data_IF_036755727418
#
_entry.id   IF_036755727418
#
_cell.length_a   1.000
_cell.length_b   1.000
_cell.length_c   1.000
_cell.angle_alpha   90.00
_cell.angle_beta   90.00
_cell.angle_gamma   90.00
#
_symmetry.space_group_name_H-M   'P 1'
#
loop_
_entity.id
_entity.type
_entity.pdbx_description
1 polymer ?
#
# COMPACT_ATOMS: atom_id res chain seq x y z
N UNK A 1 2.89 -20.94 1.67
CA UNK A 1 3.30 -19.52 2.47
C UNK A 1 2.38 -18.10 1.80
N UNK A 2 1.53 -17.38 2.64
CA UNK A 2 0.76 -16.90 1.69
C UNK A 2 0.99 -15.32 1.29
N UNK A 3 2.45 -15.18 2.01
CA UNK A 3 3.26 -14.41 1.51
C UNK A 3 3.43 -14.48 -0.32
N UNK A 4 4.02 -15.74 -0.92
CA UNK A 4 4.11 -15.45 -2.49
C UNK A 4 3.03 -15.78 -3.01
N UNK A 5 1.96 -16.09 -2.68
CA UNK A 5 0.76 -16.10 -3.22
C UNK A 5 -0.08 -13.90 -3.47
N UNK A 6 0.19 -13.10 -2.48
CA UNK A 6 0.08 -12.39 -2.40
C UNK A 6 0.95 -10.87 -3.46
N UNK A 7 2.53 -11.42 -3.03
CA UNK A 7 3.44 -11.03 -4.22
C UNK A 7 3.23 -11.47 -5.81
N UNK A 8 2.71 -12.56 -5.99
CA UNK A 8 2.47 -13.03 -7.49
C UNK A 8 0.67 -12.31 -7.54
N UNK A 9 -0.21 -11.83 -7.06
CA UNK A 9 -1.47 -11.02 -6.90
C UNK A 9 -0.75 -9.79 -7.49
N UNK A 10 -0.12 -9.41 -6.74
CA UNK A 10 0.74 -7.74 -7.05
C UNK A 10 1.51 -7.73 -7.87
N UNK A 11 1.99 -8.66 -8.40
CA UNK A 11 2.92 -8.50 -9.15
C UNK A 11 3.11 -9.26 -10.90
N UNK A 12 1.66 -8.94 -11.56
CA UNK A 12 1.24 -9.82 -12.28
C UNK A 12 2.28 -10.07 -13.64
N UNK A 13 3.06 -8.73 -13.80
CA UNK A 13 4.36 -9.00 -14.54
C UNK A 13 5.30 -9.95 -14.11
N UNK A 14 5.81 -10.58 -12.89
CA UNK A 14 6.35 -11.20 -12.39
C UNK A 14 5.63 -12.55 -12.71
N UNK A 15 4.69 -12.93 -12.51
CA UNK A 15 4.23 -14.19 -12.63
C UNK A 15 4.07 -14.21 -14.04
N UNK A 16 4.11 -13.47 -14.89
CA UNK A 16 3.94 -13.89 -16.78
C UNK A 16 5.19 -14.20 -17.02
N UNK A 17 6.65 -13.35 -16.29
CA UNK A 17 7.75 -13.95 -16.21
C UNK A 17 8.48 -14.92 -15.63
N UNK A 18 8.15 -15.50 -14.80
CA UNK A 18 8.73 -16.63 -13.61
C UNK A 18 7.78 -17.74 -13.13
N UNK A 19 6.34 -17.70 -13.34
CA UNK A 19 5.39 -18.46 -12.82
C UNK A 19 5.33 -18.33 -11.38
N UNK A 20 4.10 -19.06 -10.60
CA UNK A 20 3.76 -18.63 -9.18
C UNK A 20 4.56 -19.53 -8.11
N UNK A 21 5.27 -20.24 -8.78
CA UNK A 21 5.69 -21.30 -8.00
C UNK A 21 6.49 -20.42 -6.73
N UNK A 22 6.53 -20.54 -5.36
CA UNK A 22 6.72 -19.78 -4.46
C UNK A 22 8.36 -19.45 -3.98
N UNK A 23 8.89 -20.81 -4.00
CA UNK A 23 10.69 -20.22 -4.26
C UNK A 23 11.02 -19.13 -5.00
N UNK A 24 10.63 -19.27 -6.56
CA UNK A 24 11.05 -18.27 -7.83
C UNK A 24 10.65 -16.93 -7.63
N UNK A 25 9.20 -16.89 -6.97
CA UNK A 25 9.03 -15.28 -6.49
C UNK A 25 9.36 -14.84 -5.33
N UNK A 26 10.13 -16.01 -4.79
CA UNK A 26 10.50 -15.44 -3.09
C UNK A 26 12.29 -14.85 -3.48
N UNK A 27 12.56 -15.42 -4.33
CA UNK A 27 14.07 -15.71 -4.91
C UNK A 27 14.15 -13.67 -5.80
N UNK A 28 13.06 -13.73 -6.73
CA UNK A 28 12.91 -12.64 -7.53
C UNK A 28 12.57 -11.35 -6.30
N UNK A 29 12.26 -11.56 -5.21
CA UNK A 29 11.79 -10.48 -4.19
C UNK A 29 13.42 -10.26 -3.60
N UNK A 30 13.76 -10.92 -3.25
CA UNK A 30 15.07 -10.82 -2.85
C UNK A 30 16.23 -10.46 -3.41
N UNK A 31 16.04 -10.95 -4.45
CA UNK A 31 17.78 -10.11 -5.41
C UNK A 31 17.06 -8.58 -6.09
N UNK A 32 15.52 -8.70 -6.75
CA UNK A 32 15.32 -7.63 -7.43
C UNK A 32 14.20 -6.94 -6.47
N UNK A 33 12.84 -7.83 -6.15
CA UNK A 33 11.82 -6.69 -5.55
C UNK A 33 12.01 -5.82 -4.34
N UNK A 34 13.27 -6.09 -3.93
CA UNK A 34 13.73 -4.86 -2.81
C UNK A 34 14.32 -3.81 -3.03
N UNK A 35 15.21 -4.03 -4.41
CA UNK A 35 15.77 -2.92 -5.33
C UNK A 35 14.96 -1.96 -5.83
N UNK A 36 14.29 -2.64 -6.61
CA UNK A 36 12.80 -2.20 -7.06
C UNK A 36 11.06 -1.26 -6.04
N UNK A 37 11.76 -1.60 -5.09
CA UNK A 37 10.65 -1.17 -3.98
C UNK A 37 9.53 -1.82 -4.19
N UNK A 38 9.35 -3.11 -4.42
CA UNK A 38 8.24 -3.95 -4.79
C UNK A 38 8.40 -4.81 -3.37
N UNK A 39 6.92 -4.60 -2.67
CA UNK A 39 6.68 -4.44 -1.34
C UNK A 39 6.49 -6.29 -1.51
N UNK A 40 7.46 -6.70 -0.66
CA UNK A 40 7.33 -8.40 -0.74
C UNK A 40 6.64 -9.44 0.06
N UNK A 41 6.00 -8.69 1.42
CA UNK A 41 5.17 -8.85 2.38
C UNK A 41 4.11 -8.14 2.09
N UNK A 42 3.24 -8.20 2.58
CA UNK A 42 2.21 -7.31 3.54
C UNK A 42 2.63 -6.48 4.66
N UNK A 43 3.82 -6.92 4.94
CA UNK A 43 4.55 -6.62 6.49
C UNK A 43 5.30 -5.47 6.67
N UNK A 44 6.12 -5.18 5.55
CA UNK A 44 6.90 -3.69 5.91
C UNK A 44 6.65 -2.69 5.07
N UNK A 45 5.22 -2.47 4.34
CA UNK A 45 4.99 -0.83 3.93
C UNK A 45 3.96 -1.34 4.07
N UNK A 46 2.78 -2.42 4.09
CA UNK A 46 2.22 -3.32 4.05
C UNK A 46 1.33 -3.35 5.72
N UNK A 47 2.34 -3.80 6.65
CA UNK A 47 2.27 -3.52 8.39
C UNK A 47 1.63 -2.60 8.51
N UNK A 48 2.28 -1.26 8.44
CA UNK A 48 2.92 -0.09 8.81
C UNK A 48 0.89 0.38 8.49
N UNK A 49 0.99 0.76 7.50
CA UNK A 49 -0.29 1.74 6.69
C UNK A 49 -0.95 0.20 7.32
N UNK A 50 -1.46 -1.10 7.57
CA UNK A 50 -1.83 -1.96 7.78
C UNK A 50 -2.22 -1.52 9.45
N UNK A 51 -1.74 -1.19 10.37
CA UNK A 51 -1.64 -0.10 11.44
C UNK A 51 -2.51 0.88 11.79
N UNK A 52 -2.12 1.61 10.66
CA UNK A 52 -2.83 2.73 10.40
C UNK A 52 -4.33 3.31 10.02
N UNK A 53 -4.60 1.47 9.08
CA UNK A 53 -6.08 1.69 8.58
C UNK A 53 -6.84 1.44 9.26
N UNK A 54 -7.84 2.02 9.39
CA UNK A 54 -8.97 2.02 9.83
C UNK A 54 -10.33 2.04 8.88
N UNK A 55 -10.69 0.57 9.11
CA UNK A 55 -11.55 -0.14 7.84
C UNK A 55 -12.80 0.78 8.29
N UNK A 56 -13.16 1.00 9.41
CA UNK A 56 -14.68 1.05 9.81
C UNK A 56 -14.85 2.54 9.39
N UNK A 57 -13.91 3.63 9.16
CA UNK A 57 -13.45 5.05 8.89
C UNK A 57 -13.14 4.58 7.22
N UNK A 58 -12.35 3.86 6.71
CA UNK A 58 -12.05 4.02 5.89
C UNK A 58 -13.79 2.96 4.94
N UNK A 59 -13.93 2.29 5.33
CA UNK A 59 -15.58 2.12 4.71
C UNK A 59 -16.87 3.45 4.52
N UNK A 60 -16.88 4.16 5.73
CA UNK A 60 -17.81 4.76 5.92
C UNK A 60 -17.44 6.16 4.89
N UNK A 61 -16.05 6.00 4.64
CA UNK A 61 -15.60 7.42 3.66
C UNK A 61 -15.79 6.91 2.16
N UNK A 62 -15.79 5.83 2.01
CA UNK A 62 -15.98 5.31 0.52
C UNK A 62 -17.29 4.07 0.85
N UNK A 63 -18.33 4.73 0.48
CA UNK A 63 -19.49 4.03 0.17
C UNK A 63 -19.67 3.09 -1.05
N UNK A 64 -18.62 3.99 -2.13
CA UNK A 64 -18.78 2.94 -3.45
C UNK A 64 -17.55 1.91 -3.31
N UNK A 65 -16.69 2.07 -2.48
CA UNK A 65 -15.82 0.65 -2.27
C UNK A 65 -16.87 -0.57 -1.56
N UNK A 66 -17.57 -0.07 -0.56
CA UNK A 66 -18.12 -1.07 0.27
C UNK A 66 -19.49 -1.76 -0.12
N UNK A 67 -19.67 -0.70 -1.35
CA UNK A 67 -21.38 -1.56 -2.38
C UNK A 67 -20.78 -2.35 -3.27
N UNK A 68 -19.54 -2.67 -3.52
CA UNK A 68 -18.88 -3.75 -4.26
C UNK A 68 -18.09 -5.20 -3.19
N UNK A 69 -17.84 -4.40 -2.59
CA UNK A 69 -16.55 -5.32 -1.38
C UNK A 69 -16.97 -5.28 0.17
N UNK A 70 -18.02 -4.68 0.13
CA UNK A 70 -18.79 -5.29 1.49
C UNK A 70 -18.15 -4.26 2.41
N UNK A 71 -17.99 -5.13 4.00
CA UNK A 71 -17.52 -4.30 4.78
C UNK A 71 -16.38 -5.47 5.27
N UNK A 72 -16.17 -6.27 4.28
CA UNK A 72 -14.28 -6.91 5.33
C UNK A 72 -13.77 -6.24 5.14
N UNK A 73 -12.59 -5.92 6.33
CA UNK A 73 -11.64 -5.06 6.65
C UNK A 73 -10.10 -5.39 5.98
N UNK A 74 -10.78 -6.80 5.32
CA UNK A 74 -9.33 -7.28 4.20
C UNK A 74 -9.45 -6.70 3.40
N UNK A 75 -10.45 -6.79 2.75
CA UNK A 75 -11.26 -6.74 1.37
C UNK A 75 -10.32 -5.08 1.49
N UNK A 76 -11.47 -4.23 2.25
CA UNK A 76 -10.94 -2.82 1.94
C UNK A 76 -9.83 -2.52 2.30
N UNK A 77 -8.75 -3.19 2.83
CA UNK A 77 -7.23 -2.77 3.17
C UNK A 77 -6.88 -3.35 1.65
N UNK A 78 -7.01 -3.87 0.75
CA UNK A 78 -6.80 -4.30 -0.04
C UNK A 78 -7.15 -3.55 -1.36
N UNK A 79 -7.93 -2.88 -1.23
CA UNK A 79 -8.55 -2.25 -2.04
C UNK A 79 -7.93 -1.13 -1.97
N UNK A 80 -7.51 -0.49 -0.51
CA UNK A 80 -7.19 0.96 -0.49
C UNK A 80 -5.41 0.85 -1.26
N UNK A 81 -4.68 -0.21 -0.94
CA UNK A 81 -3.16 -0.89 -1.51
C UNK A 81 -3.77 -0.77 -3.05
N UNK A 82 -4.37 -1.64 -3.65
CA UNK A 82 -4.77 -1.47 -5.24
C UNK A 82 -4.72 -0.34 -6.09
N UNK A 83 -5.77 0.59 -5.57
CA UNK A 83 -6.51 1.90 -5.56
C UNK A 83 -6.13 3.19 -4.73
N UNK A 84 -6.71 3.07 -3.61
CA UNK A 84 -7.16 3.48 -2.82
C UNK A 84 -5.88 4.39 -2.48
N UNK A 85 -4.22 4.17 -2.76
CA UNK A 85 -3.08 4.95 -2.28
C UNK A 85 -3.14 5.71 -3.38
N UNK A 86 -3.60 5.55 -4.93
CA UNK A 86 -3.17 6.43 -6.40
C UNK A 86 -4.47 7.22 -6.69
N UNK A 87 -5.13 7.00 -5.71
CA UNK A 87 -6.63 7.70 -5.94
C UNK A 87 -6.31 8.84 -4.46
N UNK A 88 -5.52 8.77 -3.60
CA UNK A 88 -5.17 9.57 -2.49
C UNK A 88 -6.82 9.33 -1.34
N UNK A 89 -7.08 8.16 -1.46
CA UNK A 89 -8.28 8.07 -0.38
C UNK A 89 -7.48 8.28 1.16
N UNK A 90 -8.17 8.19 2.30
CA UNK A 90 -7.98 8.51 3.38
C UNK A 90 -7.81 7.12 4.50
N UNK A 91 -7.05 7.03 4.91
CA UNK A 91 -7.21 5.66 5.42
C UNK A 91 -7.55 6.02 7.19
N UNK A 92 -7.32 6.80 7.72
CA UNK A 92 -8.13 7.20 8.93
C UNK A 92 -7.92 8.80 9.30
N UNK A 93 -8.88 9.17 10.20
CA UNK A 93 -9.10 10.37 10.36
C UNK A 93 -8.02 11.50 10.66
N UNK A 94 -6.46 10.89 10.87
CA UNK A 94 -5.54 12.09 11.30
C UNK A 94 -4.16 12.23 10.25
N UNK A 95 -4.74 11.41 8.74
CA UNK A 95 -3.93 11.23 7.55
C UNK A 95 -4.96 11.47 6.31
N UNK A 96 -4.18 13.20 5.93
CA UNK A 96 -4.86 13.41 4.49
C UNK A 96 -3.25 13.68 3.55
N UNK A 97 -3.33 12.74 2.50
CA UNK A 97 -2.06 13.05 1.73
C UNK A 97 -1.98 14.16 1.28
N UNK A 98 -3.22 14.96 0.67
CA UNK A 98 -2.92 16.75 0.38
C UNK A 98 -2.71 17.24 0.72
N UNK A 99 -3.24 16.75 2.04
CA UNK A 99 -3.13 18.19 3.22
C UNK A 99 -1.44 18.39 3.77
N UNK A 100 -0.82 16.80 3.89
CA UNK A 100 0.84 16.33 3.54
C UNK A 100 1.74 17.05 2.82
N UNK A 101 1.19 16.78 1.59
CA UNK A 101 2.01 17.48 0.58
C UNK A 101 2.58 18.43 0.51
N UNK A 102 1.21 19.98 1.41
CA UNK A 102 0.79 20.52 1.14
C UNK A 102 2.19 21.58 2.37
N UNK A 103 2.14 20.55 3.51
CA UNK A 103 2.67 21.19 4.71
C UNK A 103 4.19 20.65 4.49
N UNK A 104 4.60 20.11 3.76
CA UNK A 104 5.89 19.39 3.81
C UNK A 104 6.18 19.17 2.07
N UNK A 105 6.73 20.53 1.74
CA UNK A 105 7.66 21.10 0.03
C UNK A 105 8.62 20.09 0.05
N UNK A 106 9.95 20.19 1.09
CA UNK A 106 10.92 19.15 0.70
C UNK A 106 11.04 17.68 0.69
N UNK A 107 9.44 17.30 1.28
CA UNK A 107 8.95 15.79 0.55
C UNK A 107 8.18 15.77 -0.86
N UNK A 108 7.45 16.94 -1.25
CA UNK A 108 7.08 17.29 -2.63
C UNK A 108 8.40 17.36 -3.55
N UNK A 109 9.42 17.96 -2.89
CA UNK A 109 10.91 17.97 -3.93
C UNK A 109 11.35 16.41 -4.10
N UNK A 110 11.36 15.77 -3.00
CA UNK A 110 11.53 14.45 -3.51
C UNK A 110 11.05 13.58 -3.49
N UNK A 111 9.57 13.00 -3.76
CA UNK A 111 8.78 12.41 -4.12
C UNK A 111 8.01 13.21 -5.31
N UNK A 112 7.91 14.03 -5.42
CA UNK A 112 6.87 14.62 -6.33
C UNK A 112 5.15 14.05 -6.30
N UNK A 113 4.97 13.08 -7.48
CA UNK A 113 3.67 12.93 -7.34
C UNK A 113 3.32 11.57 -7.13
N UNK A 114 4.62 10.63 -6.95
CA UNK A 114 4.61 9.36 -6.19
C UNK A 114 3.85 9.66 -4.55
N UNK A 115 2.53 9.67 -4.65
CA UNK A 115 1.69 9.26 -3.59
C UNK A 115 1.77 8.05 -2.71
N UNK A 116 2.25 7.45 -3.12
CA UNK A 116 2.39 6.29 -2.38
C UNK A 116 3.82 6.37 -1.61
N UNK A 117 4.88 7.06 -1.93
CA UNK A 117 6.31 7.26 -1.28
C UNK A 117 5.77 8.15 -0.09
N UNK A 118 4.40 9.14 -0.37
CA UNK A 118 4.04 9.94 0.91
C UNK A 118 3.22 9.10 2.16
N UNK A 119 2.66 7.85 1.83
CA UNK A 119 2.01 7.50 2.75
C UNK A 119 3.33 6.49 3.71
N UNK A 120 3.80 5.83 2.78
CA UNK A 120 5.26 5.22 3.42
C UNK A 120 5.81 6.68 4.05
N UNK A 121 6.50 7.60 3.93
CA UNK A 121 7.03 8.67 4.74
C UNK A 121 5.97 8.41 5.61
N UNK A 122 4.99 8.91 6.71
CA UNK A 122 3.95 8.91 7.28
C UNK A 122 3.65 7.83 8.18
N UNK A 123 3.73 6.60 7.06
CA UNK A 123 3.67 5.43 8.30
C UNK A 123 4.54 5.01 9.26
N UNK A 124 5.91 5.31 8.21
CA UNK A 124 7.47 5.06 9.06
C UNK A 124 8.50 6.29 9.99
N UNK A 125 7.24 7.39 9.31
CA UNK A 125 8.51 8.82 10.14
C UNK A 125 6.71 9.91 10.55
N UNK A 126 6.13 10.03 10.31
CA UNK A 126 4.88 11.02 10.25
C UNK A 126 4.67 11.24 11.30
N UNK A 127 4.50 9.42 12.22
CA UNK A 127 3.51 9.46 13.35
C UNK A 127 4.52 10.38 14.58
N UNK A 128 5.47 10.31 14.26
CA UNK A 128 6.74 10.71 15.17
C UNK A 128 7.17 12.31 15.08
N UNK A 129 7.10 12.74 14.09
CA UNK A 129 7.02 14.38 13.64
C UNK A 129 6.47 15.24 14.55
#
# INVERSE_FOLDING_TARGET
MLWSFLYAQQNPDIVAAIGTKPADLETHYNVFGKKEGRAGSADEAGSALRQLFDAEFYAKMNPDVVAVLGNDANALFNHFLQFGINEGRRINPYFDVNAYKKAYPDLVAAFGDDIAAYYNHFANHGISE
#
